data_IF_116725912714
#
_entry.id   IF_116725912714
#
_cell.length_a   1.000
_cell.length_b   1.000
_cell.length_c   1.000
_cell.angle_alpha   90.00
_cell.angle_beta   90.00
_cell.angle_gamma   90.00
#
_symmetry.space_group_name_H-M   'P 1'
#
loop_
_entity.id
_entity.type
_entity.pdbx_description
1 polymer ?
#
# COMPACT_ATOMS: atom_id res chain seq x y z
N UNK A 1 8.35 -2.40 8.46
CA UNK A 1 9.17 -1.15 7.66
C UNK A 1 9.01 -0.56 5.84
N UNK A 2 8.57 -1.90 5.21
CA UNK A 2 8.67 -1.56 3.53
C UNK A 2 6.94 -0.38 3.69
N UNK A 3 6.06 -0.59 4.56
CA UNK A 3 4.99 0.71 4.28
C UNK A 3 5.13 1.74 5.27
N UNK A 4 6.15 1.77 5.88
CA UNK A 4 6.46 3.33 6.47
C UNK A 4 7.01 4.05 4.90
N UNK A 5 8.31 3.09 4.82
CA UNK A 5 9.11 3.67 3.08
C UNK A 5 8.02 3.83 2.07
N UNK A 6 6.96 3.11 1.74
CA UNK A 6 6.00 3.23 0.26
C UNK A 6 5.30 4.65 1.60
N UNK A 7 4.82 4.50 1.96
CA UNK A 7 4.22 6.04 3.04
C UNK A 7 4.55 7.11 2.59
N UNK A 8 6.43 7.58 3.21
CA UNK A 8 7.08 8.51 3.04
C UNK A 8 7.36 8.69 1.53
N UNK A 9 7.68 7.96 0.52
CA UNK A 9 7.61 8.04 -0.89
C UNK A 9 6.14 8.57 -1.51
N UNK A 10 5.18 8.50 -0.92
CA UNK A 10 3.80 8.54 -1.63
C UNK A 10 3.73 10.16 -2.12
N UNK A 11 4.87 10.52 -0.30
CA UNK A 11 4.24 12.03 -0.47
C UNK A 11 5.25 13.20 -1.11
N UNK A 12 5.94 12.33 -1.60
CA UNK A 12 7.38 12.86 -2.13
C UNK A 12 6.62 13.41 -3.84
N UNK A 13 7.54 14.68 -4.52
CA UNK A 13 7.16 14.75 -5.39
C UNK A 13 7.27 13.84 -6.74
N UNK A 14 7.03 13.15 -7.68
CA UNK A 14 7.37 12.65 -8.62
C UNK A 14 8.73 12.89 -9.32
N UNK A 15 9.63 12.60 -8.53
CA UNK A 15 10.82 13.24 -9.05
C UNK A 15 10.83 12.93 -10.77
N UNK A 16 10.89 13.90 -12.55
CA UNK A 16 10.85 13.20 -13.15
C UNK A 16 11.88 12.36 -14.14
N UNK A 17 11.51 11.38 -13.56
CA UNK A 17 12.45 10.14 -13.82
C UNK A 17 12.34 9.93 -15.50
N UNK A 18 13.20 10.48 -16.22
CA UNK A 18 13.24 11.13 -17.72
C UNK A 18 12.78 9.88 -18.63
N UNK A 19 11.09 9.14 -18.67
CA UNK A 19 10.87 8.44 -19.99
C UNK A 19 10.52 9.39 -20.98
N UNK A 20 11.81 9.28 -21.70
CA UNK A 20 11.81 9.55 -22.91
C UNK A 20 11.09 8.88 -23.74
N UNK A 21 10.83 9.61 -25.12
CA UNK A 21 9.42 9.28 -25.93
C UNK A 21 9.66 8.14 -26.63
N UNK A 22 9.37 7.23 -26.64
CA UNK A 22 9.03 5.76 -26.93
C UNK A 22 7.30 5.33 -26.79
N UNK A 23 6.83 4.94 -27.83
CA UNK A 23 4.92 4.68 -28.13
C UNK A 23 4.31 4.63 -26.88
N UNK A 24 3.85 5.07 -26.12
CA UNK A 24 2.75 5.05 -24.84
C UNK A 24 1.82 4.14 -24.69
N UNK A 25 1.82 3.12 -26.28
CA UNK A 25 1.01 2.28 -26.44
C UNK A 25 1.24 0.65 -25.69
N UNK A 26 2.99 1.07 -25.95
CA UNK A 26 4.03 0.01 -25.45
C UNK A 26 3.83 -0.19 -23.89
N UNK A 27 4.16 0.99 -23.45
CA UNK A 27 4.07 1.50 -21.82
C UNK A 27 2.79 0.33 -20.79
N UNK A 28 1.79 0.73 -21.53
CA UNK A 28 -0.12 0.70 -21.13
C UNK A 28 0.36 -0.65 -20.62
N UNK A 29 0.60 -1.31 -21.84
CA UNK A 29 0.53 -3.16 -21.69
C UNK A 29 1.24 -3.26 -20.87
N UNK A 30 2.88 -2.83 -20.99
CA UNK A 30 3.37 -3.12 -19.94
C UNK A 30 3.69 -3.18 -18.74
N UNK A 31 2.83 -2.17 -18.26
CA UNK A 31 2.44 -1.50 -17.01
C UNK A 31 1.41 -2.20 -16.35
N UNK A 32 0.42 -2.47 -17.20
CA UNK A 32 -0.49 -3.54 -16.97
C UNK A 32 -0.25 -4.83 -16.37
N UNK A 33 0.58 -5.85 -17.79
CA UNK A 33 1.41 -6.86 -17.38
C UNK A 33 1.93 -7.11 -15.97
N UNK A 34 2.87 -6.00 -15.40
CA UNK A 34 3.41 -5.82 -14.86
C UNK A 34 2.90 -5.88 -13.45
N UNK A 35 1.88 -4.81 -12.66
CA UNK A 35 0.64 -4.76 -12.48
C UNK A 35 0.04 -6.34 -11.99
N UNK A 36 -0.56 -6.99 -13.05
CA UNK A 36 -1.41 -7.74 -12.82
C UNK A 36 -0.35 -9.43 -12.70
N UNK A 37 0.90 -8.84 -12.87
CA UNK A 37 2.27 -10.12 -12.45
C UNK A 37 2.28 -10.33 -10.56
N UNK A 38 2.52 -8.48 -10.26
CA UNK A 38 2.46 -8.25 -9.28
C UNK A 38 1.82 -8.59 -8.22
N UNK A 39 0.26 -8.54 -8.70
CA UNK A 39 -0.95 -8.76 -8.09
C UNK A 39 -0.85 -10.03 -7.94
N UNK A 40 -0.96 -10.81 -8.73
CA UNK A 40 -0.62 -12.50 -9.13
C UNK A 40 0.00 -13.24 -7.95
N UNK A 41 1.05 -12.83 -7.64
CA UNK A 41 2.41 -13.13 -7.05
C UNK A 41 2.07 -12.69 -5.76
N UNK A 42 1.88 -11.48 -5.10
CA UNK A 42 1.32 -10.88 -3.59
C UNK A 42 -0.16 -11.77 -3.37
N UNK A 43 -1.25 -11.55 -4.57
CA UNK A 43 -2.56 -12.48 -3.94
C UNK A 43 -2.32 -14.05 -3.72
N UNK A 44 -0.94 -14.49 -5.06
CA UNK A 44 -1.22 -15.94 -4.53
C UNK A 44 -1.05 -16.61 -2.45
N UNK A 45 0.32 -15.47 -2.02
CA UNK A 45 0.76 -15.87 -1.26
C UNK A 45 -0.83 -15.63 -0.41
N UNK A 46 -1.68 -14.58 -0.17
CA UNK A 46 -2.50 -14.35 0.43
C UNK A 46 -4.15 -15.46 0.16
N UNK A 47 -3.72 -15.97 -1.34
CA UNK A 47 -4.52 -17.24 -1.39
C UNK A 47 -4.46 -18.26 -0.20
N UNK A 48 -3.24 -19.19 -0.24
CA UNK A 48 -2.69 -20.18 0.37
C UNK A 48 -3.13 -19.85 1.95
N UNK A 49 -2.49 -19.04 2.11
CA UNK A 49 -3.49 -18.96 3.96
C UNK A 49 -4.74 -18.89 3.99
N UNK A 50 -5.23 -18.21 2.98
CA UNK A 50 -7.01 -18.78 2.59
C UNK A 50 -7.47 -19.81 2.38
N UNK A 51 -7.24 -20.36 1.57
CA UNK A 51 -7.30 -21.66 1.12
C UNK A 51 -6.55 -22.73 2.11
N UNK A 52 -5.78 -22.51 2.95
CA UNK A 52 -5.34 -23.23 4.24
C UNK A 52 -5.86 -23.25 5.56
N UNK A 53 -7.14 -22.01 5.47
CA UNK A 53 -8.24 -21.89 6.53
C UNK A 53 -9.51 -22.23 5.62
N UNK A 54 -9.72 -22.35 4.86
CA UNK A 54 -10.75 -22.78 3.90
C UNK A 54 -10.50 -24.02 3.57
N UNK A 55 -10.64 -25.08 4.32
CA UNK A 55 -10.37 -26.04 4.30
C UNK A 55 -10.73 -27.53 2.88
N UNK A 56 -11.85 -26.43 2.50
CA UNK A 56 -12.76 -27.58 1.22
C UNK A 56 -12.87 -26.35 0.12
N UNK A 57 -13.09 -25.53 -0.35
CA UNK A 57 -13.97 -24.32 -1.10
C UNK A 57 -12.91 -23.56 -2.14
N UNK A 58 -12.27 -24.24 -2.80
CA UNK A 58 -11.47 -23.60 -3.56
C UNK A 58 -12.20 -23.06 -4.52
N UNK A 59 -13.28 -22.99 -4.65
CA UNK A 59 -14.50 -22.45 -5.67
C UNK A 59 -14.49 -20.83 -5.53
N UNK A 60 -14.67 -20.94 -3.84
CA UNK A 60 -15.07 -19.26 -3.67
C UNK A 60 -13.34 -18.26 -3.62
N UNK A 61 -12.30 -18.90 -3.34
CA UNK A 61 -11.16 -18.28 -3.60
C UNK A 61 -10.54 -18.18 -5.34
N UNK A 62 -11.28 -18.88 -6.06
CA UNK A 62 -11.27 -18.55 -7.35
C UNK A 62 -11.97 -17.42 -7.88
N UNK A 63 -13.57 -17.63 -7.63
CA UNK A 63 -14.07 -16.26 -7.59
C UNK A 63 -13.10 -15.12 -7.31
N UNK A 64 -13.23 -15.38 -5.58
CA UNK A 64 -12.66 -14.17 -5.08
C UNK A 64 -11.53 -12.90 -6.20
N UNK A 65 -10.71 -13.82 -6.80
CA UNK A 65 -9.51 -13.45 -7.63
C UNK A 65 -10.20 -12.76 -8.98
N UNK A 66 -10.73 -13.80 -9.56
CA UNK A 66 -11.22 -13.11 -10.53
C UNK A 66 -12.58 -11.96 -10.94
N UNK A 67 -13.19 -11.74 -8.90
CA UNK A 67 -13.69 -10.86 -9.29
C UNK A 67 -12.35 -9.04 -9.04
N UNK A 68 -11.57 -9.93 -7.96
CA UNK A 68 -10.12 -8.69 -7.46
C UNK A 68 -10.37 -8.00 -9.15
N UNK A 69 -9.70 -8.79 -9.87
CA UNK A 69 -8.63 -8.10 -10.45
C UNK A 69 -9.47 -6.83 -11.06
N UNK A 70 -10.26 -6.86 -11.66
CA UNK A 70 -11.53 -5.82 -12.58
C UNK A 70 -11.42 -4.68 -11.43
N UNK A 71 -11.94 -4.79 -10.03
CA UNK A 71 -11.99 -3.97 -9.16
C UNK A 71 -10.45 -2.88 -8.91
N UNK A 72 -9.39 -4.02 -8.77
CA UNK A 72 -8.45 -3.20 -8.60
C UNK A 72 -8.05 -2.18 -10.29
N UNK A 73 -8.33 -2.95 -11.08
CA UNK A 73 -7.66 -1.81 -12.51
C UNK A 73 -8.82 -0.68 -12.47
N UNK A 74 -10.32 -0.80 -11.84
CA UNK A 74 -11.16 0.38 -12.12
C UNK A 74 -10.87 0.71 -11.24
N UNK A 75 -10.52 0.69 -9.38
CA UNK A 75 -10.39 1.23 -8.85
C UNK A 75 -9.29 2.11 -8.88
N UNK A 76 -7.84 1.87 -9.21
CA UNK A 76 -7.01 2.57 -9.16
C UNK A 76 -7.27 3.55 -10.26
N UNK A 77 -8.00 3.93 -11.54
CA UNK A 77 -7.92 4.75 -12.50
C UNK A 77 -8.81 6.28 -11.56
N UNK A 78 -10.28 4.77 -10.44
CA UNK A 78 -10.59 6.08 -9.98
C UNK A 78 -9.89 6.76 -8.63
N UNK A 79 -8.95 6.14 -8.41
CA UNK A 79 -7.78 6.56 -7.39
C UNK A 79 -7.38 7.73 -7.70
N UNK A 80 -6.36 7.51 -9.14
CA UNK A 80 -5.65 8.31 -9.57
C UNK A 80 -6.78 9.68 -9.73
N UNK A 81 -8.13 9.16 -10.76
CA UNK A 81 -8.72 10.44 -10.46
C UNK A 81 -8.83 11.53 -9.52
N UNK A 82 -8.88 11.19 -8.39
CA UNK A 82 -9.30 11.36 -7.20
C UNK A 82 -7.85 11.93 -6.52
N UNK A 83 -7.08 11.65 -7.02
CA UNK A 83 -5.71 12.42 -6.11
C UNK A 83 -4.97 13.43 -7.16
N UNK A 84 -5.70 14.16 -8.65
CA UNK A 84 -5.49 15.04 -9.47
C UNK A 84 -6.44 15.81 -9.00
N UNK A 85 -7.79 15.35 -8.75
CA UNK A 85 -8.92 16.30 -8.37
C UNK A 85 -8.51 16.57 -6.47
N UNK A 86 -8.01 15.94 -5.95
CA UNK A 86 -7.75 16.46 -4.23
C UNK A 86 -6.91 15.72 -4.08
N UNK A 87 -5.60 16.82 -4.53
CA UNK A 87 -4.22 16.63 -3.61
C UNK A 87 -4.13 16.22 -1.91
N UNK A 88 -4.75 16.81 -1.16
CA UNK A 88 -5.20 15.90 0.18
C UNK A 88 -5.06 14.67 0.35
N UNK A 89 -5.73 13.95 -0.67
CA UNK A 89 -5.70 12.26 -0.39
C UNK A 89 -4.63 12.03 -0.57
N UNK A 90 -3.79 12.09 -0.67
CA UNK A 90 -2.13 12.00 -1.13
C UNK A 90 -1.63 12.03 0.51
N UNK A 91 -1.75 12.71 1.30
CA UNK A 91 -1.12 13.39 2.40
C UNK A 91 -2.25 11.95 3.75
N UNK A 92 -3.55 11.94 3.20
CA UNK A 92 -4.86 11.11 4.00
C UNK A 92 -4.16 9.61 3.72
N UNK A 93 -3.73 9.08 2.27
CA UNK A 93 -3.00 8.09 2.08
C UNK A 93 -2.07 7.50 2.59
N UNK A 94 -0.90 8.19 2.58
CA UNK A 94 0.45 8.16 3.51
C UNK A 94 0.22 8.13 5.07
N UNK A 95 -0.81 8.85 5.61
CA UNK A 95 -1.09 8.90 6.91
C UNK A 95 -1.55 7.30 7.12
N UNK A 96 -2.97 6.82 6.30
CA UNK A 96 -3.19 5.82 6.47
C UNK A 96 -2.30 4.73 6.43
N UNK A 97 -1.26 4.43 5.48
CA UNK A 97 0.09 3.43 5.40
C UNK A 97 0.84 3.49 6.50
N UNK A 98 0.87 4.75 7.22
CA UNK A 98 1.65 4.89 8.27
C UNK A 98 1.08 4.32 9.43
N UNK A 99 -0.36 4.65 9.68
CA UNK A 99 -1.05 3.87 10.45
C UNK A 99 -1.38 2.22 10.53
N UNK A 100 -1.00 1.48 9.06
CA UNK A 100 -1.30 0.47 9.39
C UNK A 100 -0.03 -0.63 9.52
N UNK A 101 1.48 0.30 8.81
CA UNK A 101 2.50 -0.33 9.58
C UNK A 101 2.83 0.17 10.52
N UNK A 102 2.15 0.84 11.81
CA UNK A 102 2.22 0.75 13.67
C UNK A 102 1.14 -0.57 13.89
N UNK A 103 -0.09 -0.54 13.42
CA UNK A 103 -0.60 -1.96 13.70
C UNK A 103 -0.31 -2.82 13.79
N UNK A 104 0.79 -2.94 12.34
CA UNK A 104 0.95 -4.31 11.82
C UNK A 104 2.61 -4.80 12.73
N UNK A 105 3.20 -3.91 13.39
CA UNK A 105 4.22 -3.97 14.37
C UNK A 105 3.70 -4.85 15.67
N UNK A 106 2.47 -4.86 16.05
CA UNK A 106 1.87 -5.25 17.31
C UNK A 106 1.51 -7.22 17.04
N UNK A 107 1.53 -7.26 15.69
CA UNK A 107 0.94 -8.78 15.26
C UNK A 107 2.14 -8.96 14.60
N UNK A 108 3.46 -8.53 14.28
CA UNK A 108 4.80 -9.39 14.26
C UNK A 108 5.63 -10.16 15.09
N UNK A 109 5.84 -11.88 14.86
CA UNK A 109 6.24 -12.23 15.78
C UNK A 109 8.30 -11.87 16.64
N UNK A 110 8.42 -11.10 15.86
CA UNK A 110 9.74 -10.84 16.37
C UNK A 110 9.59 -9.41 17.36
N UNK A 111 8.30 -8.57 17.30
CA UNK A 111 8.13 -7.30 17.90
C UNK A 111 7.22 -8.14 19.31
N UNK A 112 6.28 -9.05 19.20
CA UNK A 112 5.16 -9.52 20.08
C UNK A 112 5.76 -10.04 21.40
N UNK A 113 7.13 -10.42 22.13
CA UNK A 113 7.52 -10.50 22.79
C UNK A 113 7.95 -9.67 23.93
N UNK A 114 8.54 -8.38 23.26
CA UNK A 114 8.27 -6.77 23.67
C UNK A 114 7.02 -6.08 23.86
N UNK A 115 6.23 -6.36 23.25
CA UNK A 115 4.61 -5.57 23.28
C UNK A 115 3.68 -6.60 23.97
N UNK A 116 4.04 -7.95 24.73
CA UNK A 116 2.38 -8.78 24.93
C UNK A 116 2.01 -8.23 25.99
N UNK A 117 3.36 -7.19 27.04
CA UNK A 117 2.49 -7.11 27.96
C UNK A 117 1.93 -5.52 27.95
N UNK A 118 2.00 -5.11 27.42
CA UNK A 118 1.42 -3.91 27.01
C UNK A 118 -0.16 -3.84 26.91
N UNK A 119 -0.90 -2.78 27.43
CA UNK A 119 -2.13 -2.34 27.11
C UNK A 119 -2.99 -2.33 25.77
N UNK A 120 -4.24 -3.06 25.88
CA UNK A 120 -4.97 -3.06 24.18
C UNK A 120 -4.72 -1.64 23.47
N UNK A 121 -4.63 -0.87 24.22
CA UNK A 121 -4.62 0.72 23.56
C UNK A 121 -3.65 0.94 23.08
N UNK A 122 -2.48 0.43 23.40
CA UNK A 122 -1.14 0.06 22.79
C UNK A 122 -0.74 0.47 21.17
N UNK A 123 -1.57 -0.41 20.66
CA UNK A 123 -1.39 -0.31 19.49
C UNK A 123 -1.93 0.78 18.22
N UNK A 124 -3.19 1.26 18.93
CA UNK A 124 -3.85 2.56 18.07
C UNK A 124 -2.69 3.72 18.49
N UNK A 125 -2.02 3.82 19.48
CA UNK A 125 -0.85 4.58 19.92
C UNK A 125 0.12 4.74 18.66
N UNK A 126 0.65 3.23 18.47
CA UNK A 126 1.64 2.96 17.79
C UNK A 126 1.52 3.53 16.09
N UNK A 127 -0.11 2.99 16.25
CA UNK A 127 -0.65 3.38 14.52
C UNK A 127 -0.48 4.74 14.15
N UNK A 128 -1.16 5.49 15.29
CA UNK A 128 -0.93 7.32 15.50
C UNK A 128 0.29 7.32 15.34
N UNK A 129 1.35 7.05 16.24
CA UNK A 129 2.69 7.33 15.70
C UNK A 129 3.08 7.31 13.95
N UNK A 130 2.60 5.89 14.31
CA UNK A 130 3.16 5.95 12.41
C UNK A 130 2.65 6.80 11.49
N UNK A 131 1.23 6.80 11.19
CA UNK A 131 0.73 8.19 10.83
C UNK A 131 1.59 9.13 10.71
N UNK A 132 1.69 10.06 11.78
CA UNK A 132 2.37 10.89 12.21
C UNK A 132 3.81 11.08 11.64
N UNK A 133 4.60 10.23 11.74
CA UNK A 133 6.08 9.84 11.34
C UNK A 133 6.03 9.79 9.89
N UNK A 134 5.06 9.17 9.42
CA UNK A 134 5.11 9.38 7.64
C UNK A 134 4.61 10.57 7.28
N UNK A 135 3.74 11.10 7.92
CA UNK A 135 2.77 12.79 7.32
C UNK A 135 3.88 13.76 7.80
N UNK A 136 4.67 13.60 8.68
CA UNK A 136 6.16 14.37 9.60
C UNK A 136 6.96 14.55 8.32
N UNK A 137 7.87 13.36 7.91
CA UNK A 137 8.87 13.45 7.65
C UNK A 137 8.62 13.42 6.01
N UNK A 138 7.50 12.96 5.39
CA UNK A 138 7.10 13.27 3.82
C UNK A 138 7.17 14.71 3.93
N UNK A 139 6.15 15.19 4.69
CA UNK A 139 6.43 16.83 4.50
C UNK A 139 7.27 17.56 4.21
N UNK A 140 8.24 17.14 5.30
CA UNK A 140 9.86 17.85 5.41
C UNK A 140 10.33 17.59 4.47
N UNK A 141 10.52 16.28 3.77
CA UNK A 141 12.04 15.92 2.80
C UNK A 141 10.86 16.69 2.03
N UNK A 142 9.71 16.71 1.11
CA UNK A 142 8.62 16.98 0.10
C UNK A 142 9.07 18.94 0.46
N UNK A 143 8.73 19.53 1.42
CA UNK A 143 9.46 20.93 1.42
C UNK A 143 10.69 21.32 1.06
N UNK A 144 11.96 20.45 1.43
CA UNK A 144 13.15 20.48 1.06
C UNK A 144 13.55 20.57 -0.17
N UNK A 145 13.05 19.77 -1.44
CA UNK A 145 13.17 19.15 -2.47
C UNK A 145 12.37 20.28 -3.55
N UNK A 146 11.33 20.89 -2.61
CA UNK A 146 11.06 22.88 -2.86
C UNK A 146 11.55 24.14 -3.09
N UNK A 147 12.69 24.04 -1.89
CA UNK A 147 13.64 25.47 -1.87
C UNK A 147 14.44 25.10 -2.47
#
# INVERSE_FOLDING_TARGET
>A
VLLLWIGVKLLLPEEDEGHGEIAASTHLLGAIKTIVVADAVMSLDNLVAVAGAAKDSFGRVVFGILFSIPIIVWGSKFVLTLMDRFPAVITFGGALLGWIAGDMLFGDVAVKPYVADLPNWSHYVASLVGAVFVVATGKLIARRMQT
#
